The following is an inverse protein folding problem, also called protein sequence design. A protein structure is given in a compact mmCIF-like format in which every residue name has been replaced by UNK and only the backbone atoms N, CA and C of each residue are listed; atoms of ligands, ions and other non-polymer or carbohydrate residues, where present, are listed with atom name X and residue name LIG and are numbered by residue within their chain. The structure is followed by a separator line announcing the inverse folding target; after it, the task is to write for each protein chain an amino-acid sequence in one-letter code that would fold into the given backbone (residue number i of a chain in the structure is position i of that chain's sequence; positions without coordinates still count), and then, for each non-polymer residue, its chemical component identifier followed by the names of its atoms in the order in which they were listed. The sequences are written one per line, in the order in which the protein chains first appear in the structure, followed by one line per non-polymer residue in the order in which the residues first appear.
data_IF_720432438154
#
_entry.id   IF_720432438154
#
_cell.length_a   1.000
_cell.length_b   1.000
_cell.length_c   1.000
_cell.angle_alpha   90.00
_cell.angle_beta   90.00
_cell.angle_gamma   90.00
#
_symmetry.space_group_name_H-M   'P 1'
#
loop_
_entity.id
_entity.type
_entity.pdbx_description
1 polymer ?
#
# COMPACT_ATOMS: atom_id res chain seq x y z
N UNK A 1 49.90 5.07 -16.39
CA UNK A 1 49.68 5.19 -17.90
C UNK A 1 48.26 6.06 -18.02
N UNK A 2 47.06 5.47 -17.76
CA UNK A 2 45.91 6.00 -17.94
C UNK A 2 46.07 8.16 -17.12
N UNK A 3 46.52 7.99 -16.07
CA UNK A 3 46.69 9.00 -15.56
C UNK A 3 48.02 10.17 -15.58
N UNK A 4 48.72 9.69 -16.85
CA UNK A 4 49.88 10.37 -17.42
C UNK A 4 49.09 10.99 -18.75
N UNK A 5 48.19 10.22 -19.37
CA UNK A 5 47.99 10.49 -20.42
C UNK A 5 46.81 12.33 -19.76
N UNK A 6 46.17 11.94 -18.84
CA UNK A 6 45.18 12.77 -18.20
C UNK A 6 45.93 14.22 -17.65
N UNK A 7 47.12 14.04 -17.26
CA UNK A 7 47.80 14.88 -16.95
C UNK A 7 48.61 16.22 -17.99
N UNK A 8 49.04 15.31 -19.38
CA UNK A 8 49.35 16.02 -20.62
C UNK A 8 48.56 16.18 -21.05
N UNK A 9 47.00 16.06 -21.04
CA UNK A 9 46.04 16.64 -21.86
C UNK A 9 45.66 17.97 -20.71
N UNK A 10 45.79 18.13 -19.65
CA UNK A 10 45.50 19.07 -18.87
C UNK A 10 46.45 20.14 -19.03
N UNK A 11 47.79 19.74 -19.10
CA UNK A 11 48.33 20.99 -19.89
C UNK A 11 48.68 21.23 -21.31
N UNK A 12 46.86 20.82 -22.26
CA UNK A 12 47.03 21.10 -23.34
C UNK A 12 48.07 20.46 -24.56
N UNK A 13 48.63 19.48 -24.39
CA UNK A 13 49.58 18.34 -25.67
C UNK A 13 48.15 18.30 -26.15
N UNK A 14 48.87 17.81 -27.66
CA UNK A 14 48.15 17.30 -28.54
C UNK A 14 48.00 15.85 -28.68
N UNK A 15 47.36 15.19 -28.95
CA UNK A 15 46.93 13.59 -28.87
C UNK A 15 47.96 13.00 -29.41
N UNK A 16 48.72 13.56 -30.61
CA UNK A 16 50.05 13.20 -31.30
C UNK A 16 51.30 13.09 -30.47
N UNK A 17 51.30 14.51 -29.67
CA UNK A 17 52.31 14.58 -28.84
C UNK A 17 52.38 13.68 -27.53
N UNK A 18 51.06 13.61 -26.96
CA UNK A 18 50.60 12.83 -25.94
C UNK A 18 51.41 11.03 -26.25
N UNK A 19 50.53 10.92 -27.88
CA UNK A 19 51.28 9.94 -28.08
C UNK A 19 52.67 9.36 -28.46
N UNK A 20 53.16 10.27 -28.54
CA UNK A 20 55.24 10.35 -28.91
C UNK A 20 55.65 10.28 -27.24
N UNK A 21 55.30 10.78 -26.62
CA UNK A 21 56.11 11.14 -25.03
C UNK A 21 55.34 9.91 -24.27
N UNK A 22 54.47 9.49 -24.47
CA UNK A 22 53.82 8.07 -23.80
C UNK A 22 54.44 6.61 -24.42
N UNK A 23 54.97 6.74 -25.70
CA UNK A 23 55.36 5.45 -26.36
C UNK A 23 54.58 4.90 -26.93
N UNK A 24 53.30 5.28 -27.82
CA UNK A 24 51.98 4.89 -27.65
C UNK A 24 51.83 4.91 -29.29
N UNK A 25 50.51 4.36 -29.91
CA UNK A 25 50.06 4.67 -31.01
C UNK A 25 49.03 5.55 -31.00
N UNK A 26 48.15 6.33 -31.42
CA UNK A 26 47.66 7.69 -31.32
C UNK A 26 46.06 6.87 -31.37
N UNK A 27 45.94 5.94 -31.89
CA UNK A 27 44.77 4.88 -31.55
C UNK A 27 44.71 4.66 -30.22
N UNK A 28 45.59 4.24 -29.85
CA UNK A 28 45.56 3.64 -27.93
C UNK A 28 45.56 4.94 -27.20
N UNK A 29 46.11 5.95 -27.37
CA UNK A 29 45.43 6.52 -26.61
C UNK A 29 43.72 7.54 -26.82
N UNK A 30 43.77 7.37 -27.69
CA UNK A 30 42.10 7.86 -28.45
C UNK A 30 41.42 6.82 -27.45
N UNK A 31 41.64 5.11 -27.45
CA UNK A 31 41.04 4.24 -26.91
C UNK A 31 40.51 4.31 -25.35
N UNK A 32 41.92 4.67 -24.53
CA UNK A 32 41.70 5.03 -23.19
C UNK A 32 40.80 5.89 -23.00
N UNK A 33 41.44 7.47 -23.77
CA UNK A 33 40.63 8.47 -23.31
C UNK A 33 38.79 7.78 -23.20
N UNK A 34 38.83 7.02 -24.51
CA UNK A 34 37.09 7.09 -24.75
C UNK A 34 36.65 6.17 -23.86
N UNK A 35 37.49 5.34 -23.10
CA UNK A 35 36.99 3.93 -22.06
C UNK A 35 36.53 4.71 -20.82
N UNK A 36 37.80 5.60 -20.71
CA UNK A 36 37.65 6.26 -19.71
C UNK A 36 36.56 7.22 -19.11
N UNK A 37 36.05 7.94 -20.20
CA UNK A 37 34.47 8.99 -20.65
C UNK A 37 33.81 7.59 -19.75
N UNK A 38 33.39 6.94 -20.79
CA UNK A 38 32.51 5.40 -20.93
C UNK A 38 32.46 4.99 -19.30
N UNK A 39 33.27 5.02 -18.73
CA UNK A 39 33.17 4.64 -17.36
C UNK A 39 32.74 5.66 -16.38
N UNK A 40 33.20 7.17 -16.60
CA UNK A 40 32.98 8.20 -16.03
C UNK A 40 31.51 8.47 -16.02
N UNK A 41 30.75 8.14 -17.26
CA UNK A 41 29.37 8.44 -17.67
C UNK A 41 28.86 6.88 -16.85
N UNK A 42 29.12 6.19 -16.77
CA UNK A 42 28.25 4.88 -15.96
C UNK A 42 28.37 4.92 -14.48
N UNK A 43 29.34 5.33 -13.81
CA UNK A 43 29.56 6.10 -12.53
C UNK A 43 28.73 6.94 -12.43
N UNK A 44 28.38 7.87 -13.69
CA UNK A 44 27.88 9.27 -12.90
C UNK A 44 26.15 8.88 -13.41
N UNK A 45 25.77 7.90 -13.96
CA UNK A 45 24.58 7.10 -14.23
C UNK A 45 23.95 5.72 -12.83
N UNK A 46 25.36 5.04 -12.28
CA UNK A 46 24.51 5.13 -11.02
C UNK A 46 24.60 5.56 -10.10
N UNK A 47 25.29 7.35 -9.87
CA UNK A 47 25.37 7.82 -8.55
C UNK A 47 24.06 8.86 -9.16
N UNK A 48 23.60 8.85 -10.14
CA UNK A 48 22.09 9.59 -10.66
C UNK A 48 20.61 8.59 -10.70
N UNK A 49 21.08 7.38 -10.12
CA UNK A 49 20.24 6.53 -9.70
C UNK A 49 20.29 6.19 -8.09
N UNK A 50 21.38 6.39 -7.29
CA UNK A 50 21.01 6.60 -5.88
C UNK A 50 21.22 7.63 -5.56
N UNK A 51 21.30 9.07 -6.09
CA UNK A 51 20.89 9.81 -5.36
C UNK A 51 19.60 10.53 -5.68
N UNK A 52 18.79 9.72 -6.34
CA UNK A 52 17.52 10.18 -7.08
C UNK A 52 16.34 9.36 -5.96
N UNK A 53 16.57 8.71 -5.20
CA UNK A 53 15.90 8.05 -4.06
C UNK A 53 15.21 9.12 -2.68
N UNK A 54 16.47 10.30 -2.73
CA UNK A 54 16.02 10.85 -1.58
C UNK A 54 15.06 12.39 -1.23
N UNK A 55 14.73 12.26 -2.64
CA UNK A 55 14.23 13.68 -2.85
C UNK A 55 13.41 14.30 -4.20
N UNK A 56 12.09 13.21 -4.20
CA UNK A 56 10.81 13.51 -5.11
C UNK A 56 10.31 14.28 -4.29
N UNK A 57 10.61 15.77 -4.29
CA UNK A 57 9.73 16.72 -3.62
C UNK A 57 8.49 16.85 -4.20
N UNK A 58 7.72 15.66 -3.70
CA UNK A 58 6.28 15.54 -4.47
C UNK A 58 5.61 16.74 -3.78
N UNK A 59 5.68 17.88 -4.58
CA UNK A 59 4.85 18.66 -4.41
C UNK A 59 3.51 18.87 -4.86
N UNK A 60 2.65 17.88 -4.64
CA UNK A 60 1.88 16.98 -4.53
C UNK A 60 0.97 17.44 -3.37
N UNK A 61 -0.87 17.46 -3.59
CA UNK A 61 -1.44 17.69 -2.55
C UNK A 61 -1.28 16.24 -1.57
N UNK A 62 -0.79 16.61 0.00
CA UNK A 62 -1.05 15.30 1.00
C UNK A 62 -1.99 15.60 1.66
N UNK A 63 -2.62 14.55 1.81
CA UNK A 63 -3.59 14.41 2.90
C UNK A 63 -3.18 14.52 4.27
N UNK A 64 -3.43 15.73 4.95
CA UNK A 64 -2.96 15.54 6.57
C UNK A 64 -3.27 14.58 7.17
N UNK A 65 -2.20 14.49 8.02
CA UNK A 65 -2.35 13.03 8.64
C UNK A 65 -3.48 13.05 9.89
N UNK A 66 -4.01 14.23 9.88
CA UNK A 66 -5.12 14.38 11.47
C UNK A 66 -6.22 15.15 11.12
N UNK A 67 -7.33 15.52 11.12
CA UNK A 67 -8.52 16.63 10.64
C UNK A 67 -8.70 16.89 12.00
N UNK A 68 -8.49 16.78 12.94
CA UNK A 68 -9.00 17.36 14.38
C UNK A 68 -9.64 16.56 15.12
N UNK A 69 -10.41 15.70 14.80
CA UNK A 69 -12.11 15.13 14.53
C UNK A 69 -12.28 14.00 15.55
N UNK A 70 -13.13 13.67 16.43
CA UNK A 70 -13.75 12.60 17.46
C UNK A 70 -14.46 11.88 16.42
N UNK A 71 -13.87 11.10 15.65
CA UNK A 71 -14.55 9.91 14.65
C UNK A 71 -13.87 8.42 14.82
N UNK A 72 -15.02 7.23 14.25
CA UNK A 72 -14.25 5.95 14.24
C UNK A 72 -15.09 5.69 12.78
N UNK A 73 -14.31 5.50 12.17
CA UNK A 73 -14.79 5.51 10.40
C UNK A 73 -14.75 3.62 10.28
N UNK A 74 -15.47 3.03 10.13
CA UNK A 74 -15.98 1.57 9.30
C UNK A 74 -15.42 1.39 7.94
N UNK A 75 -15.03 0.88 6.92
CA UNK A 75 -15.23 0.42 5.83
C UNK A 75 -14.91 -0.74 4.78
N UNK A 76 -16.04 -1.04 4.42
CA UNK A 76 -16.14 -2.77 4.00
C UNK A 76 -15.00 -2.76 2.80
N UNK A 77 -13.12 -3.26 2.82
CA UNK A 77 -12.85 -3.67 1.83
C UNK A 77 -12.97 -4.83 0.96
N UNK A 78 -14.00 -6.05 1.73
CA UNK A 78 -14.20 -7.14 1.04
C UNK A 78 -15.35 -7.76 1.81
N UNK A 79 -15.92 -9.03 1.60
CA UNK A 79 -16.70 -9.92 2.13
C UNK A 79 -16.75 -10.05 3.60
N UNK A 80 -14.53 -10.26 3.69
CA UNK A 80 -14.54 -11.36 5.29
C UNK A 80 -13.11 -10.27 5.91
N UNK A 81 -13.28 -8.81 5.08
CA UNK A 81 -11.84 -7.67 5.40
C UNK A 81 -13.12 -6.46 5.69
N UNK A 82 -12.71 -5.89 7.15
CA UNK A 82 -13.33 -4.59 7.43
C UNK A 82 -12.04 -3.64 7.53
N UNK A 83 -11.84 -2.48 6.60
CA UNK A 83 -10.84 -1.37 7.59
C UNK A 83 -11.76 -0.62 8.27
N UNK A 84 -10.98 -0.01 9.59
CA UNK A 84 -10.78 0.80 10.76
C UNK A 84 -10.05 2.23 10.75
N UNK A 85 -10.36 2.88 10.49
CA UNK A 85 -10.10 4.37 10.95
C UNK A 85 -10.29 4.66 12.14
N UNK A 86 -9.63 6.04 13.00
CA UNK A 86 -10.24 6.44 14.12
C UNK A 86 -9.06 7.38 14.39
N UNK A 87 -10.31 8.71 14.51
CA UNK A 87 -9.26 10.20 15.35
C UNK A 87 -9.67 10.12 16.05
N UNK A 88 -8.72 10.58 17.46
CA UNK A 88 -9.41 11.19 18.81
C UNK A 88 -8.67 12.24 19.48
N UNK A 89 -9.12 13.53 19.45
CA UNK A 89 -8.72 14.54 19.78
C UNK A 89 -7.85 14.79 21.37
N UNK A 90 -6.83 15.29 21.60
CA UNK A 90 -6.62 15.13 22.87
C UNK A 90 -7.30 15.98 23.79
N UNK A 91 -8.07 16.75 23.77
CA UNK A 91 -9.05 17.09 25.11
C UNK A 91 -9.80 16.16 25.31
N UNK A 92 -10.27 15.55 24.38
CA UNK A 92 -11.22 14.13 24.81
C UNK A 92 -10.71 13.12 25.45
N UNK A 93 -9.61 12.92 24.66
CA UNK A 93 -8.55 11.77 25.35
C UNK A 93 -8.26 11.97 27.07
N UNK A 94 -7.89 13.23 27.17
CA UNK A 94 -7.68 13.95 28.46
C UNK A 94 -8.65 13.58 29.52
N UNK A 95 -9.95 13.88 28.68
CA UNK A 95 -11.01 13.62 29.86
C UNK A 95 -11.16 12.49 29.74
N UNK A 96 -11.10 11.70 29.24
CA UNK A 96 -11.14 10.03 29.13
C UNK A 96 -9.79 9.50 30.41
N UNK A 97 -8.92 9.94 30.22
CA UNK A 97 -7.77 9.44 31.22
C UNK A 97 -8.23 9.87 32.74
N UNK A 98 -8.43 11.14 32.21
CA UNK A 98 -9.24 11.36 34.13
C UNK A 98 -9.62 11.12 34.54
N UNK A 99 -11.04 10.62 33.59
CA UNK A 99 -11.90 9.97 34.68
C UNK A 99 -12.05 8.55 34.54
N UNK A 100 -11.13 7.98 34.10
CA UNK A 100 -10.53 6.75 33.99
C UNK A 100 -9.57 6.00 35.36
N UNK A 101 -8.99 7.33 36.00
CA UNK A 101 -7.79 7.92 36.84
C UNK A 101 -6.34 7.39 36.63
N UNK A 102 -6.58 7.08 35.11
CA UNK A 102 -5.18 6.21 34.77
C UNK A 102 -4.37 7.02 33.56
N UNK A 103 -3.28 7.15 33.13
CA UNK A 103 -2.36 7.98 32.74
C UNK A 103 -2.85 6.97 31.04
N UNK A 104 -2.82 8.28 30.22
CA UNK A 104 -3.26 7.53 28.85
C UNK A 104 -2.43 6.70 28.03
N UNK A 105 -1.13 7.26 28.50
CA UNK A 105 -0.19 6.02 27.94
C UNK A 105 -0.31 4.49 28.52
N UNK A 106 -0.40 4.10 29.94
CA UNK A 106 -0.66 3.25 30.06
C UNK A 106 -2.36 2.47 30.15
N UNK A 107 -3.12 3.14 29.11
CA UNK A 107 -4.71 2.35 29.00
C UNK A 107 -4.27 1.85 27.68
N UNK A 108 -4.73 0.38 27.90
CA UNK A 108 -4.65 -0.32 26.56
C UNK A 108 -5.99 0.20 25.44
N UNK A 109 -5.34 0.32 24.41
CA UNK A 109 -6.81 0.91 23.14
C UNK A 109 -6.80 -0.56 22.25
N UNK A 110 -8.48 -0.48 22.03
CA UNK A 110 -8.89 -1.48 21.21
C UNK A 110 -10.16 -0.87 20.35
N UNK A 111 -10.55 -2.13 19.47
CA UNK A 111 -12.37 -2.34 18.92
C UNK A 111 -12.80 -3.07 19.66
N UNK A 112 -14.21 -2.73 19.65
CA UNK A 112 -15.12 -3.58 19.98
C UNK A 112 -15.74 -3.90 18.77
N UNK A 113 -16.18 -5.06 17.96
CA UNK A 113 -16.99 -5.45 16.69
C UNK A 113 -17.90 -5.94 17.06
N UNK A 114 -19.33 -5.63 16.60
CA UNK A 114 -20.58 -5.91 16.83
C UNK A 114 -21.11 -6.58 15.96
N UNK A 115 -21.43 -7.58 15.55
CA UNK A 115 -23.00 -8.09 14.67
C UNK A 115 -24.01 -7.91 14.91
N UNK A 116 -24.86 -6.87 14.23
CA UNK A 116 -25.69 -6.51 14.45
C UNK A 116 -26.87 -6.83 13.37
N UNK A 117 -26.79 -7.53 12.66
CA UNK A 117 -27.62 -8.00 11.52
C UNK A 117 -28.93 -8.15 11.73
N UNK A 118 -29.32 -7.55 10.85
CA UNK A 118 -31.47 -7.83 11.34
C UNK A 118 -31.83 -7.23 12.56
N UNK A 119 -31.14 -6.21 13.38
CA UNK A 119 -31.68 -5.70 14.37
C UNK A 119 -31.03 -4.24 14.14
N UNK A 120 -32.00 -4.05 15.51
CA UNK A 120 -31.86 -2.21 16.03
C UNK A 120 -31.04 -2.57 16.80
N UNK A 121 -29.58 -1.56 17.13
CA UNK A 121 -28.46 -2.09 18.02
C UNK A 121 -29.10 -0.71 18.95
N UNK A 122 -29.18 -1.70 20.16
CA UNK A 122 -29.17 -0.81 21.30
C UNK A 122 -27.86 -0.46 22.57
N UNK A 123 -26.97 -1.33 21.69
CA UNK A 123 -25.46 -1.63 22.56
C UNK A 123 -25.08 -2.78 23.55
N UNK A 124 -26.11 -4.12 23.63
CA UNK A 124 -26.18 -5.24 23.90
C UNK A 124 -26.93 -5.97 23.32
N UNK A 125 -27.84 -6.21 22.24
CA UNK A 125 -28.51 -7.33 21.92
C UNK A 125 -27.72 -7.64 20.35
N UNK A 126 -26.68 -7.34 20.39
CA UNK A 126 -25.33 -8.07 19.32
C UNK A 126 -25.84 -9.55 19.34
N UNK A 127 -25.61 -10.18 17.86
CA UNK A 127 -25.46 -12.00 17.79
C UNK A 127 -24.25 -12.23 18.25
N UNK A 128 -23.11 -11.23 18.31
CA UNK A 128 -21.73 -11.73 18.23
C UNK A 128 -20.82 -10.46 19.25
N UNK A 129 -20.38 -9.77 19.90
CA UNK A 129 -18.96 -9.24 19.94
C UNK A 129 -17.63 -9.93 20.17
N UNK A 130 -16.33 -8.60 19.38
CA UNK A 130 -15.31 -9.14 19.53
C UNK A 130 -14.36 -8.11 19.44
N UNK A 131 -13.42 -8.46 20.55
CA UNK A 131 -12.66 -7.64 21.08
C UNK A 131 -11.53 -7.64 20.23
N UNK A 132 -10.77 -6.37 20.19
CA UNK A 132 -9.32 -6.26 19.31
C UNK A 132 -8.97 -5.57 19.86
N UNK A 133 -7.66 -5.88 20.61
CA UNK A 133 -6.36 -5.10 21.06
C UNK A 133 -5.54 -4.42 20.01
N UNK A 134 -5.53 -3.14 19.84
CA UNK A 134 -4.70 -2.12 18.93
C UNK A 134 -3.53 -1.67 19.60
N UNK A 135 -2.32 -1.70 19.44
CA UNK A 135 -0.93 -0.54 19.42
C UNK A 135 -1.27 0.55 19.91
N UNK A 136 -0.93 1.23 20.79
CA UNK A 136 -0.99 2.64 21.67
C UNK A 136 -0.67 3.79 20.05
N UNK A 137 -0.57 3.17 19.28
CA UNK A 137 0.40 4.21 18.29
C UNK A 137 -0.83 4.14 16.62
N UNK A 138 -1.67 3.02 17.05
CA UNK A 138 -2.87 2.79 15.93
C UNK A 138 -3.58 3.27 15.44
N UNK A 139 -3.92 4.23 14.37
CA UNK A 139 -5.10 5.16 14.01
C UNK A 139 -5.78 4.33 13.04
N UNK A 140 -5.28 3.36 13.07
CA UNK A 140 -6.13 2.29 11.91
C UNK A 140 -5.71 0.82 12.03
N UNK A 141 -6.84 -0.07 11.50
CA UNK A 141 -6.96 -1.54 11.64
C UNK A 141 -7.29 -2.05 10.26
N UNK A 142 -7.21 -3.31 10.23
CA UNK A 142 -8.03 -4.60 9.22
C UNK A 142 -8.67 -5.13 10.22
N UNK A 143 -9.46 -5.81 10.09
CA UNK A 143 -10.58 -7.00 10.99
C UNK A 143 -10.78 -7.45 9.71
N UNK A 144 -10.16 -8.92 10.44
CA UNK A 144 -10.13 -9.86 9.36
C UNK A 144 -11.01 -10.92 9.54
N UNK A 145 -11.70 -11.98 9.36
CA UNK A 145 -12.53 -13.26 9.81
C UNK A 145 -13.62 -12.58 9.89
N UNK A 146 -14.33 -11.61 9.02
CA UNK A 146 -15.59 -11.38 9.54
C UNK A 146 -16.30 -12.05 8.15
N UNK A 147 -17.67 -12.44 8.90
CA UNK A 147 -18.67 -13.24 7.90
C UNK A 147 -19.26 -12.47 7.22
N UNK A 148 -18.93 -13.07 5.77
CA UNK A 148 -19.57 -12.08 4.58
C UNK A 148 -21.61 -12.10 4.82
N UNK A 149 -21.99 -11.18 4.30
CA UNK A 149 -23.14 -10.65 3.86
C UNK A 149 -23.88 -10.38 5.59
N UNK A 150 -23.42 -9.98 6.34
CA UNK A 150 -23.52 -9.95 7.54
C UNK A 150 -23.38 -7.86 7.87
N UNK A 151 -24.12 -7.48 8.89
CA UNK A 151 -24.12 -5.84 9.49
C UNK A 151 -23.44 -5.58 10.60
N UNK A 152 -22.56 -5.02 10.49
CA UNK A 152 -21.40 -4.48 11.84
C UNK A 152 -21.34 -3.19 11.97
N UNK A 153 -20.98 -3.01 13.35
CA UNK A 153 -20.87 -1.62 13.67
C UNK A 153 -19.69 -2.00 14.80
N UNK A 154 -18.57 -1.13 15.06
CA UNK A 154 -17.70 -0.94 15.64
C UNK A 154 -17.24 0.42 16.23
N UNK A 155 -17.30 -0.21 17.99
CA UNK A 155 -16.64 0.70 18.71
C UNK A 155 -15.19 0.88 18.96
N UNK A 156 -14.86 2.31 19.24
CA UNK A 156 -13.68 2.48 19.34
C UNK A 156 -12.92 2.72 21.26
N UNK A 157 -12.76 2.50 22.15
CA UNK A 157 -12.71 2.29 23.00
C UNK A 157 -11.05 2.24 23.79
N UNK A 158 -11.28 1.89 25.02
CA UNK A 158 -10.06 1.54 25.90
C UNK A 158 -10.87 0.66 27.23
N UNK A 159 -9.60 -0.62 27.34
CA UNK A 159 -9.64 -2.22 28.34
C UNK A 159 -9.06 -1.53 29.64
N UNK A 160 -10.23 -1.12 30.58
CA UNK A 160 -9.66 -1.28 31.88
C UNK A 160 -10.12 -2.40 32.70
N UNK A 161 -9.48 -3.06 33.71
CA UNK A 161 -9.39 -4.20 34.39
C UNK A 161 -10.12 -5.49 33.60
N UNK A 162 -10.11 -5.40 32.11
CA UNK A 162 -10.81 -6.62 31.87
C UNK A 162 -12.44 -6.15 30.94
N UNK A 163 -12.85 -5.00 31.26
CA UNK A 163 -14.16 -3.81 30.95
C UNK A 163 -13.81 -3.36 29.27
N UNK A 164 -14.49 -3.60 29.19
CA UNK A 164 -14.32 -2.33 27.67
C UNK A 164 -15.16 -1.07 27.68
N UNK A 165 -14.69 0.30 27.41
CA UNK A 165 -15.21 1.31 27.56
C UNK A 165 -15.39 2.04 26.62
N UNK A 166 -16.84 1.99 25.49
CA UNK A 166 -16.42 2.59 24.32
C UNK A 166 -16.60 4.10 24.70
N UNK A 167 -16.15 5.11 23.51
CA UNK A 167 -15.63 6.03 23.65
C UNK A 167 -16.12 6.78 21.92
N UNK A 168 -16.00 6.05 20.92
CA UNK A 168 -16.55 6.43 19.98
C UNK A 168 -17.07 5.12 18.87
N UNK A 169 -18.15 5.55 18.75
CA UNK A 169 -19.04 4.58 17.92
C UNK A 169 -19.18 4.81 16.36
N UNK A 170 -18.91 3.98 16.07
CA UNK A 170 -18.85 3.96 14.09
C UNK A 170 -20.37 3.97 13.49
N UNK A 171 -20.74 4.41 12.30
CA UNK A 171 -21.72 4.00 11.50
C UNK A 171 -21.79 2.70 10.98
N UNK A 172 -23.27 1.89 11.04
CA UNK A 172 -23.33 0.73 10.21
C UNK A 172 -22.91 0.62 8.93
N UNK A 173 -22.35 -0.59 8.94
CA UNK A 173 -22.01 -1.48 7.31
C UNK A 173 -22.15 -2.28 7.23
N UNK A 174 -22.49 -2.68 6.05
CA UNK A 174 -22.77 -3.87 5.51
C UNK A 174 -22.28 -4.47 4.80
N UNK A 175 -21.40 -5.73 4.87
CA UNK A 175 -20.25 -6.62 4.28
C UNK A 175 -20.86 -7.36 2.89
N UNK A 176 -20.59 -7.46 1.70
CA UNK A 176 -20.59 -8.38 0.70
C UNK A 176 -21.44 -9.50 1.08
N UNK A 177 -21.97 -10.21 0.26
CA UNK A 177 -22.19 -11.55 0.25
C UNK A 177 -20.85 -12.21 -0.59
N UNK A 178 -19.73 -13.88 0.07
CA UNK A 178 -19.03 -14.32 -0.45
C UNK A 178 -19.45 -15.35 -1.41
N UNK A 179 -20.92 -15.37 -2.13
CA UNK A 179 -21.40 -16.16 -3.01
C UNK A 179 -22.04 -15.72 -4.43
N UNK A 180 -21.75 -16.19 -5.71
CA UNK A 180 -22.76 -15.70 -6.55
C UNK A 180 -24.23 -15.09 -6.50
N UNK A 181 -24.62 -13.97 -6.97
CA UNK A 181 -26.02 -13.84 -7.21
C UNK A 181 -26.69 -15.08 -7.64
N UNK A 182 -27.84 -15.49 -7.01
CA UNK A 182 -28.99 -15.94 -7.70
C UNK A 182 -29.31 -15.61 -8.34
N UNK A 183 -29.74 -14.57 -8.91
CA UNK A 183 -30.18 -13.63 -10.21
C UNK A 183 -29.75 -12.31 -10.57
N UNK A 184 -30.02 -11.71 -11.59
CA UNK A 184 -29.02 -10.87 -12.03
C UNK A 184 -27.92 -10.87 -12.77
N UNK A 185 -27.92 -10.11 -13.93
CA UNK A 185 -26.23 -10.33 -14.87
C UNK A 185 -25.59 -9.58 -14.05
N UNK A 186 -24.00 -10.06 -14.15
CA UNK A 186 -23.12 -9.92 -13.71
C UNK A 186 -22.33 -8.03 -14.05
N UNK A 187 -22.68 -6.67 -13.24
CA UNK A 187 -22.39 -5.74 -13.60
C UNK A 187 -21.18 -5.59 -14.28
N UNK A 188 -20.12 -6.55 -13.96
CA UNK A 188 -18.80 -6.89 -14.32
C UNK A 188 -18.56 -8.23 -14.89
N UNK A 189 -18.26 -8.72 -16.03
CA UNK A 189 -17.61 -9.54 -16.83
C UNK A 189 -16.65 -10.64 -15.62
N UNK A 190 -17.54 -11.86 -15.88
CA UNK A 190 -16.17 -12.54 -14.92
C UNK A 190 -15.01 -12.47 -15.83
N UNK A 191 -13.69 -12.66 -15.44
CA UNK A 191 -12.63 -12.68 -15.45
C UNK A 191 -12.40 -13.77 -16.61
N UNK A 192 -12.34 -14.12 -17.50
CA UNK A 192 -11.80 -14.93 -18.18
C UNK A 192 -11.16 -16.09 -17.57
N UNK A 193 -11.39 -16.98 -17.23
CA UNK A 193 -10.18 -18.37 -16.85
C UNK A 193 -9.12 -18.67 -17.52
N UNK A 194 -7.69 -18.41 -17.35
CA UNK A 194 -6.77 -18.52 -18.12
C UNK A 194 -6.78 -19.69 -18.14
N UNK A 195 -7.06 -20.86 -18.01
CA UNK A 195 -7.30 -22.20 -18.32
C UNK A 195 -8.37 -22.29 -19.85
N UNK A 196 -9.40 -21.68 -19.57
CA UNK A 196 -10.41 -21.79 -20.91
C UNK A 196 -9.72 -21.00 -21.96
N UNK A 197 -8.90 -21.75 -23.31
CA UNK A 197 -8.67 -21.33 -24.52
C UNK A 197 -9.75 -20.91 -25.71
N UNK A 198 -9.56 -19.67 -25.78
CA UNK A 198 -10.17 -18.59 -26.68
C UNK A 198 -11.05 -18.89 -27.39
N UNK A 199 -10.78 -20.45 -28.11
CA UNK A 199 -12.03 -20.94 -28.89
C UNK A 199 -12.93 -21.50 -28.23
N UNK A 200 -12.81 -22.00 -27.06
CA UNK A 200 -13.88 -22.50 -26.31
C UNK A 200 -15.01 -22.44 -26.56
N UNK A 201 -15.76 -20.71 -26.25
CA UNK A 201 -17.21 -20.50 -26.57
C UNK A 201 -17.37 -20.71 -28.16
N UNK A 202 -16.32 -20.57 -28.85
CA UNK A 202 -17.08 -20.92 -30.55
C UNK A 202 -17.32 -22.21 -31.00
N UNK A 203 -16.98 -23.13 -29.98
CA UNK A 203 -17.20 -24.82 -30.04
C UNK A 203 -18.92 -25.08 -30.16
N UNK A 204 -19.61 -25.15 -31.39
CA UNK A 204 -20.64 -26.00 -31.56
C UNK A 204 -20.36 -26.93 -32.28
N UNK A 205 -21.12 -28.03 -31.33
CA UNK A 205 -21.14 -29.46 -31.73
C UNK A 205 -21.44 -29.67 -33.31
N UNK A 206 -21.87 -28.29 -33.94
CA UNK A 206 -22.96 -28.67 -34.96
C UNK A 206 -22.12 -27.94 -36.04
N UNK A 207 -21.04 -27.26 -35.86
CA UNK A 207 -20.06 -26.22 -36.64
C UNK A 207 -19.29 -26.98 -37.29
N UNK A 208 -19.62 -27.64 -38.39
CA UNK A 208 -18.73 -28.41 -39.67
C UNK A 208 -17.10 -26.95 -40.03
N UNK A 209 -16.29 -27.56 -39.00
CA UNK A 209 -14.71 -26.73 -39.78
C UNK A 209 -14.35 -27.33 -40.64
N UNK A 210 -14.27 -26.89 -41.95
CA UNK A 210 -13.86 -26.48 -43.58
C UNK A 210 -12.01 -26.51 -42.89
N UNK A 211 -11.78 -27.72 -43.12
CA UNK A 211 -10.01 -27.88 -43.24
C UNK A 211 -9.60 -27.28 -43.96
N UNK A 212 -8.62 -25.89 -43.86
CA UNK A 212 -8.21 -24.82 -44.84
C UNK A 212 -7.14 -25.92 -44.95
N UNK A 213 -7.05 -26.19 -46.63
CA UNK A 213 -5.96 -27.06 -47.11
C UNK A 213 -4.40 -25.83 -46.83
N UNK A 214 -3.15 -25.88 -46.75
CA UNK A 214 -1.96 -24.98 -46.87
C UNK A 214 -2.18 -24.87 -48.34
#
# INVERSE_FOLDING_TARGET
MLEKILELRAQSKSIAEIAKECGLTIGQVKYRLQKDRAKAERVSQENRQTTSQSSRQDGGWRLPDFYGRDVVKVMVQGPTVLFVYWEITWPRMRMVASYLRADFHHIQKGLRLYDVTERLFDGTNAHSTRDILVNEDAHHWYVYDVLPGRTYIVDFGLFEHGRFCPILRSDVVVTPRNTKAAWGEPLVEPALDPSTPAWFENFSSYSLYSKTSK
#
